data_IF_800065171538
#
_entry.id   IF_800065171538
#
_cell.length_a   1.000
_cell.length_b   1.000
_cell.length_c   1.000
_cell.angle_alpha   90.00
_cell.angle_beta   90.00
_cell.angle_gamma   90.00
#
_symmetry.space_group_name_H-M   'P 1'
#
loop_
_entity.id
_entity.type
_entity.pdbx_description
1 polymer ?
#
# COMPACT_ATOMS: atom_id res chain seq x y z
N UNK A 1 -8.58 -30.78 1.76
CA UNK A 1 -8.75 -29.73 1.31
C UNK A 1 -9.88 -28.82 2.56
N UNK A 2 -9.17 -27.97 2.64
CA UNK A 2 -10.03 -26.54 4.12
C UNK A 2 -10.60 -25.66 3.22
N UNK A 3 -12.23 -25.75 2.90
CA UNK A 3 -12.70 -24.51 2.32
C UNK A 3 -13.00 -23.90 2.85
N UNK A 4 -13.16 -22.34 2.36
CA UNK A 4 -13.56 -21.57 3.20
C UNK A 4 -14.28 -20.38 2.51
N UNK A 5 -16.20 -20.31 2.94
CA UNK A 5 -16.41 -19.30 2.22
C UNK A 5 -16.83 -18.10 2.97
N UNK A 6 -16.67 -16.70 2.34
CA UNK A 6 -17.14 -15.58 2.67
C UNK A 6 -17.94 -15.04 2.53
N UNK A 7 -19.26 -14.87 3.23
CA UNK A 7 -20.51 -14.31 3.66
C UNK A 7 -20.31 -12.89 3.77
N UNK A 8 -21.30 -11.93 3.46
CA UNK A 8 -21.37 -10.45 3.66
C UNK A 8 -22.81 -10.43 4.01
N UNK A 9 -23.28 -9.09 5.03
CA UNK A 9 -24.45 -8.64 4.71
C UNK A 9 -25.56 -8.54 3.77
N UNK A 10 -24.72 -8.66 2.45
CA UNK A 10 -25.53 -8.51 1.11
C UNK A 10 -25.74 -9.78 0.78
N UNK A 11 -25.06 -11.05 1.24
CA UNK A 11 -25.53 -12.33 1.31
C UNK A 11 -26.90 -12.80 1.76
N UNK A 12 -27.38 -12.08 2.46
CA UNK A 12 -28.44 -12.32 3.64
C UNK A 12 -29.94 -11.90 2.46
N UNK A 13 -30.31 -13.17 2.20
CA UNK A 13 -31.40 -12.54 1.07
C UNK A 13 -32.98 -12.05 2.01
N UNK A 14 -32.81 -12.07 3.59
CA UNK A 14 -33.86 -12.11 4.06
C UNK A 14 -33.83 -10.75 4.80
N UNK A 15 -32.94 -10.04 4.28
CA UNK A 15 -33.35 -8.50 4.82
C UNK A 15 -32.93 -7.38 3.35
N UNK A 16 -34.10 -6.35 3.52
CA UNK A 16 -34.44 -5.52 2.56
C UNK A 16 -32.92 -4.38 2.25
N UNK A 17 -32.43 -3.79 1.35
CA UNK A 17 -31.96 -3.33 1.11
C UNK A 17 -31.60 -2.00 2.54
N UNK A 18 -32.66 -1.63 2.74
CA UNK A 18 -32.86 -0.68 3.58
C UNK A 18 -32.88 -0.78 4.85
N UNK A 19 -33.03 -2.17 5.38
CA UNK A 19 -32.68 -3.06 6.58
C UNK A 19 -31.06 -3.43 6.78
N UNK A 20 -30.45 -3.63 5.44
CA UNK A 20 -28.99 -3.53 5.63
C UNK A 20 -28.34 -2.53 6.05
N UNK A 21 -29.12 -1.28 5.47
CA UNK A 21 -27.90 -0.21 5.82
C UNK A 21 -28.14 0.28 7.34
N UNK A 22 -29.45 0.27 8.11
CA UNK A 22 -29.91 0.25 9.24
C UNK A 22 -29.07 -0.76 9.95
N UNK A 23 -28.47 -1.63 9.88
CA UNK A 23 -27.38 -2.64 10.75
C UNK A 23 -26.58 -2.29 10.52
N UNK A 24 -26.37 -1.77 9.29
CA UNK A 24 -24.72 -1.14 8.70
C UNK A 24 -24.40 -0.18 9.85
N UNK A 25 -25.68 1.08 9.67
CA UNK A 25 -24.96 1.85 10.48
C UNK A 25 -25.18 2.05 12.03
N UNK A 26 -26.19 0.72 12.05
CA UNK A 26 -25.49 0.61 13.92
C UNK A 26 -24.40 0.05 14.60
N UNK A 27 -23.58 -0.05 13.93
CA UNK A 27 -22.38 -0.88 14.05
C UNK A 27 -21.07 0.33 14.14
N UNK A 28 -20.01 0.35 15.04
CA UNK A 28 -19.54 1.45 15.61
C UNK A 28 -18.38 1.40 14.36
N UNK A 29 -18.20 2.49 14.15
CA UNK A 29 -17.49 3.14 12.36
C UNK A 29 -15.90 1.98 12.41
N UNK A 30 -15.48 1.91 13.10
CA UNK A 30 -14.15 0.84 13.26
C UNK A 30 -14.37 -0.47 12.62
N UNK A 31 -15.96 -0.90 13.04
CA UNK A 31 -16.01 -2.51 13.27
C UNK A 31 -16.77 -2.80 12.04
N UNK A 32 -17.93 -1.37 11.09
CA UNK A 32 -18.83 -1.44 10.60
C UNK A 32 -18.26 -2.18 9.15
N UNK A 33 -16.82 -1.80 8.56
CA UNK A 33 -16.53 -2.24 7.44
C UNK A 33 -16.18 -3.90 8.05
N UNK A 34 -15.90 -4.08 8.72
CA UNK A 34 -15.30 -5.76 9.05
C UNK A 34 -16.44 -6.25 9.03
N UNK A 35 -17.42 -5.78 9.99
CA UNK A 35 -18.84 -6.66 10.05
C UNK A 35 -19.58 -6.86 8.83
N UNK A 36 -20.02 -5.94 7.92
CA UNK A 36 -20.86 -6.02 6.74
C UNK A 36 -20.05 -6.81 5.74
N UNK A 37 -18.40 -6.88 5.86
CA UNK A 37 -18.16 -6.74 4.55
C UNK A 37 -17.34 -9.00 4.91
N UNK A 38 -17.54 -9.11 6.11
CA UNK A 38 -17.20 -10.35 6.94
C UNK A 38 -16.10 -10.89 6.47
N UNK A 39 -15.01 -9.63 6.84
CA UNK A 39 -13.29 -10.24 7.09
C UNK A 39 -12.88 -10.65 8.49
N UNK A 40 -12.40 -11.38 8.17
CA UNK A 40 -12.35 -12.12 9.56
C UNK A 40 -11.19 -11.09 10.72
N UNK A 41 -11.81 -10.89 11.99
CA UNK A 41 -10.69 -9.91 12.58
C UNK A 41 -10.01 -10.57 12.87
N UNK A 42 -9.02 -10.93 13.09
CA UNK A 42 -7.29 -11.72 13.02
C UNK A 42 -6.70 -10.85 14.00
N UNK A 43 -7.13 -11.40 15.41
CA UNK A 43 -6.55 -11.18 16.61
C UNK A 43 -5.97 -9.42 17.23
N UNK A 44 -6.34 -9.12 18.08
CA UNK A 44 -5.80 -7.65 18.21
C UNK A 44 -6.12 -6.56 17.66
N UNK A 45 -7.39 -6.17 17.48
CA UNK A 45 -7.55 -4.26 16.56
C UNK A 45 -6.97 -4.07 15.56
N UNK A 46 -7.21 -3.59 14.67
CA UNK A 46 -6.50 -3.01 13.53
C UNK A 46 -5.52 -2.31 14.31
N UNK A 47 -4.17 -2.34 13.71
CA UNK A 47 -2.82 -1.31 14.11
C UNK A 47 -3.65 0.59 13.69
N UNK A 48 -3.84 0.54 12.86
CA UNK A 48 -4.85 1.60 12.46
C UNK A 48 -6.34 1.35 12.17
N UNK A 49 -6.98 1.72 13.47
CA UNK A 49 -8.24 1.53 13.25
C UNK A 49 -9.40 2.86 12.32
N UNK A 50 -8.28 3.34 11.73
CA UNK A 50 -9.29 4.64 10.41
C UNK A 50 -9.47 3.65 9.36
N UNK A 51 -10.60 4.34 8.82
CA UNK A 51 -11.62 3.73 7.78
C UNK A 51 -11.20 4.19 6.45
N UNK A 52 -10.90 3.38 5.58
CA UNK A 52 -10.38 3.93 4.33
C UNK A 52 -11.02 4.88 3.59
N UNK A 53 -12.07 4.99 3.61
CA UNK A 53 -12.96 6.02 2.80
C UNK A 53 -12.68 7.28 3.41
N UNK A 54 -12.19 7.36 4.62
CA UNK A 54 -11.45 9.11 5.08
C UNK A 54 -9.78 9.46 4.92
N UNK A 55 -9.05 8.31 4.27
CA UNK A 55 -8.15 8.65 3.91
C UNK A 55 -7.94 8.28 2.19
N UNK A 56 -8.95 7.79 1.49
CA UNK A 56 -8.98 7.34 0.14
C UNK A 56 -9.20 9.23 -0.66
N UNK A 57 -9.07 9.75 -1.70
CA UNK A 57 -9.21 10.34 -2.63
C UNK A 57 -9.25 10.34 -4.09
N UNK A 58 -10.10 10.85 -4.54
CA UNK A 58 -10.54 10.62 -5.99
C UNK A 58 -9.00 11.37 -6.61
N UNK A 59 -8.56 10.19 -8.04
CA UNK A 59 -7.18 10.63 -8.43
C UNK A 59 -7.27 12.21 -8.97
N UNK A 60 -6.23 13.48 -8.95
CA UNK A 60 -6.44 14.18 -9.61
C UNK A 60 -4.86 14.90 -10.41
N UNK A 61 -5.13 15.84 -10.57
CA UNK A 61 -3.15 16.54 -11.37
C UNK A 61 -2.66 16.77 -10.12
N UNK A 62 -1.43 16.30 -9.94
CA UNK A 62 -0.89 16.82 -8.95
C UNK A 62 0.04 18.15 -9.45
N UNK A 63 0.15 19.06 -8.57
CA UNK A 63 0.74 20.49 -8.51
C UNK A 63 2.16 19.99 -8.82
N UNK A 64 2.95 20.95 -9.50
CA UNK A 64 4.42 20.62 -10.45
C UNK A 64 5.19 21.00 -9.14
N UNK A 65 5.16 22.15 -8.45
CA UNK A 65 5.60 22.15 -7.06
C UNK A 65 5.72 21.80 -5.72
N UNK A 66 4.92 20.56 -5.98
CA UNK A 66 4.91 19.83 -4.38
C UNK A 66 6.25 18.98 -4.52
N UNK A 67 6.97 18.76 -3.42
CA UNK A 67 8.05 17.65 -3.49
C UNK A 67 6.86 16.53 -3.51
N UNK A 68 8.22 15.62 -3.82
CA UNK A 68 7.98 14.17 -4.18
C UNK A 68 8.69 13.48 -3.82
N UNK A 69 8.86 12.21 -3.66
CA UNK A 69 8.98 11.58 -2.76
C UNK A 69 8.54 9.80 -3.08
N UNK A 70 9.94 8.99 -3.59
CA UNK A 70 9.69 7.49 -3.43
C UNK A 70 10.05 6.61 -1.88
N UNK A 71 9.30 5.77 -1.91
CA UNK A 71 9.60 5.06 -0.79
C UNK A 71 9.57 3.52 -1.73
N UNK A 72 10.62 2.23 -0.94
CA UNK A 72 10.63 1.20 -1.53
C UNK A 72 11.25 0.38 -0.46
N UNK A 73 10.19 -0.34 -0.09
CA UNK A 73 10.89 -1.37 1.21
C UNK A 73 11.19 -2.74 0.07
N UNK A 74 12.58 -3.27 0.23
CA UNK A 74 12.81 -4.42 -0.58
C UNK A 74 12.17 -5.70 -0.15
N UNK A 75 11.90 -6.78 -1.41
CA UNK A 75 11.44 -8.10 -0.94
C UNK A 75 11.70 -9.14 -2.14
N UNK A 76 11.38 -10.37 -1.52
CA UNK A 76 11.96 -11.71 -2.13
C UNK A 76 10.61 -12.54 -2.40
N UNK A 77 11.05 -13.12 -0.98
CA UNK A 77 9.69 -13.95 -0.64
C UNK A 77 8.49 -13.16 -0.23
N UNK A 78 9.01 -12.37 0.60
CA UNK A 78 7.79 -11.29 0.82
C UNK A 78 7.88 -10.24 -0.59
N UNK A 79 6.94 -10.12 -1.17
CA UNK A 79 7.04 -8.81 -2.29
C UNK A 79 7.67 -7.55 -1.65
N UNK A 80 8.37 -6.95 -2.81
CA UNK A 80 8.65 -5.87 -2.57
C UNK A 80 7.63 -4.96 -2.69
N UNK A 81 7.33 -3.62 -1.81
CA UNK A 81 6.78 -2.25 -2.10
C UNK A 81 6.83 -1.38 -2.26
N UNK A 82 7.14 -0.69 -3.28
CA UNK A 82 6.77 0.72 -3.73
C UNK A 82 5.74 1.70 -3.38
N UNK A 83 6.13 3.01 -3.10
CA UNK A 83 5.20 4.39 -3.19
C UNK A 83 5.98 5.26 -3.45
N UNK A 84 5.07 6.20 -4.34
CA UNK A 84 4.88 7.96 -4.61
C UNK A 84 3.99 8.60 -3.99
N UNK A 85 5.13 9.91 -2.66
CA UNK A 85 4.24 10.47 -2.27
C UNK A 85 4.14 11.42 -2.75
N UNK A 86 3.52 12.81 -2.84
CA UNK A 86 3.65 13.81 -3.18
C UNK A 86 2.66 15.00 -1.77
N UNK A 87 3.96 15.75 -1.50
CA UNK A 87 3.49 16.86 -0.37
C UNK A 87 2.95 18.13 -0.86
N UNK A 88 1.67 18.31 -0.64
CA UNK A 88 1.46 19.98 0.27
C UNK A 88 1.48 20.33 1.19
N UNK A 89 2.59 20.89 0.90
CA UNK A 89 3.05 21.87 1.88
C UNK A 89 2.35 23.27 2.71
N UNK A 90 1.07 23.65 1.78
CA UNK A 90 0.58 24.50 2.03
C UNK A 90 -0.22 23.92 3.12
N UNK A 91 -0.95 23.43 2.46
CA UNK A 91 -2.24 22.42 3.55
C UNK A 91 -1.56 21.13 4.71
N UNK A 92 0.13 20.90 4.29
CA UNK A 92 0.61 20.03 5.05
C UNK A 92 -0.03 18.38 4.82
N UNK A 93 -0.46 18.22 3.89
CA UNK A 93 -1.48 16.69 3.47
C UNK A 93 -0.34 15.69 2.46
N UNK A 94 -0.18 14.70 2.95
CA UNK A 94 0.33 14.06 1.78
C UNK A 94 -0.25 13.10 1.19
N UNK A 95 0.21 12.33 -0.27
CA UNK A 95 -0.82 12.08 -0.58
C UNK A 95 0.21 10.93 -1.36
N UNK A 96 -0.78 9.34 -0.80
CA UNK A 96 0.11 8.18 -1.66
C UNK A 96 -0.61 8.36 -3.17
N UNK A 97 0.43 8.71 -4.14
CA UNK A 97 0.18 8.65 -5.36
C UNK A 97 0.13 7.40 -6.76
N UNK A 98 1.08 6.32 -5.70
CA UNK A 98 1.32 5.56 -6.76
C UNK A 98 1.51 3.98 -5.46
N UNK A 99 1.12 3.18 -6.03
CA UNK A 99 2.04 1.92 -5.48
C UNK A 99 2.16 1.00 -6.53
N UNK A 100 3.30 0.13 -6.03
CA UNK A 100 4.15 -1.20 -7.03
C UNK A 100 4.12 -2.22 -5.83
N UNK A 101 3.80 -3.25 -6.20
CA UNK A 101 4.03 -4.45 -5.82
C UNK A 101 4.67 -5.67 -6.17
N UNK A 102 5.86 -6.36 -5.82
CA UNK A 102 6.34 -7.35 -6.79
C UNK A 102 7.11 -8.29 -5.43
N UNK A 103 6.73 -9.41 -6.33
CA UNK A 103 7.09 -10.80 -5.84
C UNK A 103 8.30 -10.98 -6.50
N UNK A 104 9.49 -12.04 -6.06
CA UNK A 104 10.53 -12.34 -7.12
C UNK A 104 10.72 -11.69 -8.22
N UNK A 105 10.79 -10.51 -7.78
CA UNK A 105 11.59 -9.21 -8.73
C UNK A 105 12.79 -9.24 -8.70
N UNK A 106 13.76 -9.25 -9.55
CA UNK A 106 15.56 -8.57 -9.01
C UNK A 106 15.17 -6.88 -9.39
N UNK A 107 16.31 -6.50 -8.69
CA UNK A 107 16.50 -4.81 -8.70
C UNK A 107 16.40 -4.28 -9.91
N UNK A 108 16.98 -5.11 -10.93
CA UNK A 108 16.83 -4.55 -11.97
C UNK A 108 15.13 -4.55 -13.03
N UNK A 109 14.69 -5.20 -12.38
CA UNK A 109 13.21 -5.53 -12.58
C UNK A 109 12.26 -4.21 -12.49
N UNK A 110 12.60 -4.79 -11.02
CA UNK A 110 11.70 -3.20 -10.10
C UNK A 110 12.04 -1.84 -10.48
N UNK A 111 13.55 -1.84 -11.15
CA UNK A 111 13.64 -0.02 -11.06
C UNK A 111 13.72 0.10 -12.38
N UNK A 112 13.22 -0.45 -13.36
CA UNK A 112 12.32 -0.85 -15.00
C UNK A 112 10.97 0.22 -14.13
N UNK A 113 10.38 -0.98 -13.71
CA UNK A 113 9.02 -0.05 -13.57
C UNK A 113 8.82 0.75 -12.78
N UNK A 114 9.89 1.37 -11.56
CA UNK A 114 9.98 2.57 -11.12
C UNK A 114 10.12 3.68 -11.28
N UNK A 115 11.50 3.81 -12.24
CA UNK A 115 11.69 4.91 -13.73
C UNK A 115 10.60 5.20 -14.17
N UNK A 116 9.08 4.86 -14.54
CA UNK A 116 8.51 4.77 -15.11
C UNK A 116 7.85 6.04 -14.17
N UNK A 117 7.99 6.46 -13.12
CA UNK A 117 7.27 7.47 -12.07
C UNK A 117 7.86 8.38 -12.26
N UNK A 118 9.55 8.60 -12.61
CA UNK A 118 9.97 9.58 -13.43
C UNK A 118 11.30 9.27 -12.94
N UNK A 119 12.45 9.31 -13.53
CA UNK A 119 14.00 9.26 -13.27
C UNK A 119 14.72 10.16 -12.29
N UNK A 120 14.11 11.45 -11.92
CA UNK A 120 14.20 12.30 -11.02
C UNK A 120 13.89 12.34 -10.09
N UNK A 121 12.95 11.14 -9.58
CA UNK A 121 12.37 11.04 -8.39
C UNK A 121 13.30 10.12 -7.52
N UNK A 122 13.58 10.99 -6.32
CA UNK A 122 14.83 10.26 -5.05
C UNK A 122 13.86 9.32 -4.39
N UNK A 123 14.40 8.10 -4.20
CA UNK A 123 13.96 6.99 -3.51
C UNK A 123 14.28 6.71 -2.01
N UNK A 124 13.55 6.70 -1.28
CA UNK A 124 13.80 6.16 0.39
C UNK A 124 13.61 4.79 0.59
N UNK A 125 14.71 3.84 1.09
CA UNK A 125 14.54 2.57 1.77
C UNK A 125 15.09 2.86 2.68
N UNK A 126 15.21 1.09 3.48
CA UNK A 126 15.07 1.02 4.74
C UNK A 126 16.91 0.44 4.96
N UNK A 127 16.87 0.28 6.56
CA UNK A 127 18.67 0.31 6.32
C UNK A 127 19.14 -1.07 5.95
N UNK A 128 18.08 -2.04 6.29
CA UNK A 128 18.74 -3.07 5.21
C UNK A 128 19.28 -3.17 3.95
N UNK A 129 18.79 -2.09 2.90
CA UNK A 129 19.23 -1.91 1.52
C UNK A 129 20.98 -1.32 2.39
N UNK A 130 21.84 -1.20 2.93
CA UNK A 130 22.92 -0.72 3.33
C UNK A 130 23.84 -2.43 3.68
N UNK A 131 22.84 -3.50 3.87
CA UNK A 131 23.52 -4.45 4.07
C UNK A 131 24.41 -5.24 3.13
N UNK A 132 25.60 -5.83 3.13
CA UNK A 132 26.31 -6.60 2.06
C UNK A 132 26.56 -7.91 2.39
N UNK A 133 25.93 -8.20 2.83
CA UNK A 133 25.89 -9.49 4.02
C UNK A 133 24.83 -10.40 3.59
N UNK A 134 23.84 -10.31 2.41
CA UNK A 134 22.25 -11.38 2.34
C UNK A 134 22.41 -11.28 1.23
N UNK A 135 22.54 -12.76 0.84
CA UNK A 135 22.69 -13.82 -0.31
C UNK A 135 22.23 -13.02 -1.58
N UNK A 136 23.33 -12.17 -2.15
CA UNK A 136 23.23 -11.14 -3.19
C UNK A 136 24.46 -10.60 -3.24
N UNK A 137 25.15 -11.73 -3.89
CA UNK A 137 26.59 -11.08 -4.93
C UNK A 137 27.66 -10.17 -4.10
N UNK A 138 27.21 -10.10 -2.81
CA UNK A 138 28.38 -9.26 -1.64
C UNK A 138 28.13 -7.68 -2.25
N UNK A 139 27.00 -7.63 -2.79
CA UNK A 139 26.92 -5.46 -3.03
C UNK A 139 25.12 -5.23 -2.27
N UNK A 140 25.66 -4.07 -1.38
CA UNK A 140 24.15 -3.72 -0.81
C UNK A 140 23.14 -3.69 -2.12
N UNK A 141 21.97 -4.02 -1.64
CA UNK A 141 20.77 -3.59 -2.25
C UNK A 141 20.67 -2.07 -3.18
N UNK A 142 20.70 -1.10 -2.30
CA UNK A 142 20.50 0.18 -2.37
C UNK A 142 21.64 0.16 -3.91
N UNK A 143 23.05 0.12 -3.96
CA UNK A 143 23.75 0.08 -4.65
C UNK A 143 23.28 -0.95 -5.92
N UNK A 144 22.54 -1.76 -6.10
CA UNK A 144 22.00 -2.57 -7.45
C UNK A 144 21.06 -1.51 -7.88
N UNK A 145 20.39 -1.01 -7.10
CA UNK A 145 19.15 -0.57 -7.57
C UNK A 145 19.57 1.10 -7.69
N UNK A 146 20.66 1.59 -7.57
CA UNK A 146 21.18 2.98 -8.01
C UNK A 146 22.09 2.60 -9.45
N UNK A 147 22.35 1.34 -9.61
CA UNK A 147 23.20 0.99 -10.81
C UNK A 147 22.42 0.90 -11.63
N UNK A 148 21.01 0.26 -11.82
CA UNK A 148 19.84 0.51 -12.54
C UNK A 148 18.98 1.86 -12.80
N UNK A 149 19.92 3.00 -12.00
CA UNK A 149 19.35 4.41 -12.32
C UNK A 149 18.39 4.41 -11.72
N UNK A 150 17.69 4.05 -10.25
CA UNK A 150 16.73 4.74 -9.58
C UNK A 150 17.85 5.37 -8.22
N UNK A 151 17.10 7.48 -8.61
CA UNK A 151 17.70 8.11 -7.60
C UNK A 151 17.64 7.56 -6.35
#
# INVERSE_FOLDING_TARGET
>A
SRHVTFMTIDDAGHYSPEQRAEITAAYPEHEREARAKGIPVLGSGRIFPVAEELIACEPFKLPRWWPRIGALDFGWDHPSAAVELAWDTEADVVYVTKAHRASQQTPAMQALALKAWGEWLPFAWPRDGRRETLEGAGVALAKQYAAHGLN
#
